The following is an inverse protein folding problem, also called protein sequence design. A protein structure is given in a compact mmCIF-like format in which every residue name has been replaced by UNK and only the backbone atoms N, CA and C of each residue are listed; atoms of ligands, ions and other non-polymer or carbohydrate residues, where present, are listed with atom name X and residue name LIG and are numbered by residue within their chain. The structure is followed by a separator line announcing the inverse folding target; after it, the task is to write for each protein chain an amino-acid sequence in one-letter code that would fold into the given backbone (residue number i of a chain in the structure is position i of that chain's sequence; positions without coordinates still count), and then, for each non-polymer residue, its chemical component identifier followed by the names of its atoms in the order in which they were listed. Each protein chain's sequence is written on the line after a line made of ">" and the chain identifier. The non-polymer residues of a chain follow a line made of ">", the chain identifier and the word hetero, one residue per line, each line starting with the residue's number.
data_IF_204949907638
#
_entry.id   IF_204949907638
#
_cell.length_a   1.000
_cell.length_b   1.000
_cell.length_c   1.000
_cell.angle_alpha   90.00
_cell.angle_beta   90.00
_cell.angle_gamma   90.00
#
_symmetry.space_group_name_H-M   'P 1'
#
loop_
_entity.id
_entity.type
_entity.pdbx_description
1 polymer ?
#
# COMPACT_ATOMS: atom_id res chain seq x y z
N UNK A 1 -65.85 38.04 -21.25
CA UNK A 1 -64.94 38.69 -21.22
C UNK A 1 -64.16 38.06 -20.11
N UNK A 2 -64.69 37.98 -18.97
CA UNK A 2 -64.07 37.71 -17.89
C UNK A 2 -63.25 35.98 -17.89
N UNK A 3 -63.81 35.43 -18.63
CA UNK A 3 -63.77 33.65 -18.82
C UNK A 3 -62.85 33.10 -19.49
N UNK A 4 -62.31 34.40 -20.61
CA UNK A 4 -61.70 33.80 -21.72
C UNK A 4 -59.98 34.52 -21.32
N UNK A 5 -60.03 35.30 -20.37
CA UNK A 5 -58.97 35.91 -19.64
C UNK A 5 -58.40 34.88 -18.27
N UNK A 6 -59.61 34.39 -17.95
CA UNK A 6 -59.19 33.22 -16.74
C UNK A 6 -58.11 31.94 -17.48
N UNK A 7 -58.83 31.86 -18.75
CA UNK A 7 -58.25 30.30 -19.28
C UNK A 7 -56.59 30.74 -19.67
N UNK A 8 -56.29 32.12 -20.31
CA UNK A 8 -55.28 32.34 -20.83
C UNK A 8 -54.23 32.47 -20.28
N UNK A 9 -54.41 32.91 -18.62
CA UNK A 9 -53.42 33.13 -17.78
C UNK A 9 -53.05 31.46 -16.89
N UNK A 10 -54.30 30.79 -17.08
CA UNK A 10 -54.12 29.12 -16.42
C UNK A 10 -52.93 29.10 -17.52
N UNK A 11 -53.61 29.30 -19.04
CA UNK A 11 -52.01 28.17 -20.30
C UNK A 11 -50.70 29.09 -19.98
N UNK A 12 -50.75 30.38 -19.69
CA UNK A 12 -49.28 31.34 -19.83
C UNK A 12 -48.54 30.70 -18.64
N UNK A 13 -49.38 30.32 -17.09
CA UNK A 13 -49.13 29.66 -16.05
C UNK A 13 -48.17 28.12 -16.01
N UNK A 14 -49.21 27.36 -16.44
CA UNK A 14 -48.48 26.19 -17.09
C UNK A 14 -47.20 26.22 -18.39
N UNK A 15 -47.26 27.11 -19.45
CA UNK A 15 -46.23 27.36 -20.23
C UNK A 15 -45.18 27.95 -19.46
N UNK A 16 -45.03 28.51 -17.93
CA UNK A 16 -44.10 29.07 -17.04
C UNK A 16 -43.80 28.21 -15.63
N UNK A 17 -43.87 26.67 -16.12
CA UNK A 17 -43.37 25.78 -15.18
C UNK A 17 -41.32 26.07 -15.58
N UNK A 18 -40.86 26.27 -15.06
CA UNK A 18 -39.33 26.45 -15.03
C UNK A 18 -39.01 24.71 -14.91
N UNK A 19 -38.24 23.89 -15.81
CA UNK A 19 -37.88 22.93 -15.13
C UNK A 19 -36.89 23.32 -14.35
N UNK A 20 -37.14 22.18 -13.24
CA UNK A 20 -36.43 21.99 -12.10
C UNK A 20 -34.89 21.33 -12.18
N UNK A 21 -34.00 22.12 -12.47
CA UNK A 21 -32.91 22.05 -13.11
C UNK A 21 -32.01 21.05 -11.90
N UNK A 22 -31.94 20.18 -12.21
CA UNK A 22 -31.23 18.59 -11.16
C UNK A 22 -30.09 19.11 -12.24
N UNK A 23 -29.17 19.28 -11.17
CA UNK A 23 -27.58 19.29 -11.88
C UNK A 23 -27.44 18.13 -11.67
N UNK A 24 -25.60 17.79 -12.47
CA UNK A 24 -25.48 16.68 -12.26
C UNK A 24 -24.90 16.41 -11.28
N UNK A 25 -25.46 15.25 -11.00
CA UNK A 25 -24.64 14.30 -9.81
C UNK A 25 -23.18 13.78 -9.49
N UNK A 26 -22.69 13.98 -8.81
CA UNK A 26 -21.22 13.55 -8.27
C UNK A 26 -20.86 12.72 -6.74
N UNK A 27 -21.59 11.54 -7.12
CA UNK A 27 -21.16 10.22 -6.28
C UNK A 27 -19.36 10.22 -5.82
N UNK A 28 -19.34 10.22 -4.62
CA UNK A 28 -18.19 9.52 -4.28
C UNK A 28 -17.65 8.09 -4.73
N UNK A 29 -16.55 8.58 -4.72
CA UNK A 29 -15.60 6.82 -5.45
C UNK A 29 -14.84 6.05 -4.43
N UNK A 30 -14.62 4.93 -5.06
CA UNK A 30 -13.39 3.95 -4.05
C UNK A 30 -12.36 3.31 -4.85
N UNK A 31 -11.11 3.60 -4.43
CA UNK A 31 -9.79 2.27 -5.21
C UNK A 31 -9.34 2.20 -4.04
N UNK A 32 -8.91 0.31 -4.84
CA UNK A 32 -7.77 0.00 -3.62
C UNK A 32 -6.96 -0.45 -4.37
N UNK A 33 -5.41 -0.30 -4.16
CA UNK A 33 -4.35 -1.08 -4.64
C UNK A 33 -4.42 -2.93 -3.59
N UNK A 34 -5.13 -2.98 -2.84
CA UNK A 34 -5.30 -4.40 -2.26
C UNK A 34 -4.00 -4.61 -1.28
N UNK A 35 -2.98 -5.93 -1.54
CA UNK A 35 -1.82 -5.62 -0.65
C UNK A 35 -0.74 -6.27 -0.98
N UNK A 36 0.26 -5.69 -0.52
CA UNK A 36 1.55 -5.65 -0.82
C UNK A 36 2.34 -5.72 0.55
N UNK A 37 3.64 -6.01 0.38
CA UNK A 37 4.57 -6.18 1.62
C UNK A 37 5.16 -4.75 1.54
N UNK A 38 5.61 -4.38 2.65
CA UNK A 38 6.68 -3.45 2.83
C UNK A 38 7.68 -2.89 1.74
N UNK A 39 8.25 -4.59 1.48
CA UNK A 39 9.21 -4.17 0.52
C UNK A 39 9.05 -4.43 -0.63
N UNK A 40 7.77 -4.51 -1.27
CA UNK A 40 7.12 -4.23 -2.81
C UNK A 40 7.02 -2.85 -3.24
N UNK A 41 6.48 -2.33 -2.14
CA UNK A 41 6.29 -0.97 -1.65
C UNK A 41 7.74 0.06 -2.49
N UNK A 42 8.62 -0.75 -1.43
CA UNK A 42 9.71 -0.24 -1.98
C UNK A 42 10.45 -0.16 -3.26
N UNK A 43 10.11 -1.44 -4.04
CA UNK A 43 10.87 -1.80 -5.28
C UNK A 43 10.14 -1.48 -6.32
N UNK A 44 8.24 -1.76 -5.75
CA UNK A 44 7.53 -2.26 -7.25
C UNK A 44 6.16 -0.57 -6.69
N UNK A 45 5.96 -0.18 -8.30
CA UNK A 45 4.72 0.77 -7.88
C UNK A 45 3.85 -0.41 -8.38
N UNK A 46 2.48 -0.45 -7.04
CA UNK A 46 0.88 -0.80 -7.47
C UNK A 46 -0.05 0.04 -8.16
N UNK A 47 -0.52 -0.19 -9.08
CA UNK A 47 -1.65 0.77 -9.69
C UNK A 47 -2.91 -0.36 -9.23
N UNK A 48 -3.83 0.76 -9.47
CA UNK A 48 -5.30 0.50 -9.46
C UNK A 48 -6.13 1.81 -10.58
N UNK A 49 -7.29 1.61 -10.43
CA UNK A 49 -8.49 2.79 -11.53
C UNK A 49 -9.49 3.12 -10.09
N UNK A 50 -10.08 4.29 -10.46
CA UNK A 50 -11.18 4.90 -9.89
C UNK A 50 -11.77 5.80 -10.95
N UNK A 51 -13.30 5.36 -10.72
CA UNK A 51 -13.73 6.14 -11.75
C UNK A 51 -14.73 7.31 -11.20
N UNK A 52 -14.41 8.19 -11.61
CA UNK A 52 -15.07 9.66 -11.51
C UNK A 52 -16.66 9.51 -12.20
N UNK A 53 -17.62 9.48 -11.59
CA UNK A 53 -18.82 9.53 -12.40
C UNK A 53 -19.42 10.68 -12.25
N UNK A 54 -19.80 11.53 -13.57
CA UNK A 54 -20.19 12.99 -13.81
C UNK A 54 -21.64 12.56 -14.49
N UNK A 55 -22.56 12.39 -13.45
CA UNK A 55 -24.35 12.06 -13.59
C UNK A 55 -24.79 12.96 -13.94
N UNK A 56 -25.22 13.34 -15.17
CA UNK A 56 -26.38 14.48 -15.99
C UNK A 56 -27.78 13.84 -16.04
N UNK A 57 -28.39 12.37 -15.96
CA UNK A 57 -29.73 12.37 -16.18
C UNK A 57 -29.51 11.86 -17.63
N UNK A 58 -31.06 11.44 -18.03
CA UNK A 58 -31.48 11.57 -19.48
C UNK A 58 -30.72 12.91 -20.87
N UNK A 59 -30.34 12.00 -21.40
CA UNK A 59 -30.44 13.02 -22.60
C UNK A 59 -29.77 11.42 -24.03
N UNK A 60 -29.75 12.12 -25.03
CA UNK A 60 -29.32 11.55 -26.20
C UNK A 60 -28.28 12.00 -26.41
N UNK A 61 -27.61 10.75 -27.29
CA UNK A 61 -25.88 10.89 -27.99
C UNK A 61 -25.92 11.73 -28.79
N UNK A 62 -26.87 12.63 -29.59
CA UNK A 62 -26.92 13.99 -30.28
C UNK A 62 -26.60 15.19 -29.14
N UNK A 63 -26.89 14.96 -28.20
CA UNK A 63 -26.50 15.98 -27.25
C UNK A 63 -25.22 16.66 -27.34
N UNK A 64 -24.32 15.85 -27.55
CA UNK A 64 -22.72 16.28 -27.53
C UNK A 64 -22.07 16.42 -28.77
N UNK A 65 -22.72 17.14 -29.81
CA UNK A 65 -22.28 18.34 -30.66
C UNK A 65 -22.43 19.55 -30.54
N UNK A 66 -22.74 20.14 -29.23
CA UNK A 66 -22.11 21.37 -28.68
C UNK A 66 -20.98 21.43 -28.23
N UNK A 67 -20.86 22.43 -27.50
CA UNK A 67 -19.18 22.75 -26.74
C UNK A 67 -19.20 22.25 -25.72
N UNK A 68 -19.72 20.83 -25.32
CA UNK A 68 -19.58 20.04 -24.13
C UNK A 68 -18.58 19.47 -23.35
N UNK A 69 -17.97 19.32 -22.42
CA UNK A 69 -17.00 19.51 -21.64
C UNK A 69 -16.99 18.69 -20.26
N UNK A 70 -16.30 18.44 -19.56
CA UNK A 70 -16.00 18.35 -18.20
C UNK A 70 -14.53 18.45 -17.93
N UNK A 71 -13.98 19.02 -17.10
CA UNK A 71 -13.19 19.26 -16.41
C UNK A 71 -12.71 18.85 -15.31
N UNK A 72 -11.59 18.12 -14.80
CA UNK A 72 -11.17 17.48 -13.79
C UNK A 72 -9.57 18.22 -12.81
N UNK A 73 -9.89 18.50 -12.02
CA UNK A 73 -8.32 18.75 -11.59
C UNK A 73 -8.41 18.18 -9.97
N UNK A 74 -7.00 17.96 -9.54
CA UNK A 74 -6.85 17.05 -8.05
C UNK A 74 -6.60 18.47 -7.40
N UNK A 75 -7.99 18.81 -6.77
CA UNK A 75 -8.17 19.87 -5.53
C UNK A 75 -7.40 20.19 -4.26
N UNK A 76 -7.00 18.83 -3.78
CA UNK A 76 -6.69 18.41 -2.65
C UNK A 76 -6.91 17.11 -2.44
N UNK A 77 -6.20 16.62 -0.86
CA UNK A 77 -6.20 15.71 -0.45
C UNK A 77 -5.91 15.54 0.77
N UNK A 78 -6.25 14.54 1.67
CA UNK A 78 -6.23 14.42 3.30
C UNK A 78 -4.93 14.30 3.58
N UNK A 79 -3.71 13.83 2.80
CA UNK A 79 -2.90 14.00 3.25
C UNK A 79 -1.66 14.04 1.69
N UNK A 80 -0.97 14.61 1.68
CA UNK A 80 0.07 15.47 0.80
C UNK A 80 1.50 14.91 0.90
N UNK A 81 2.61 14.49 -0.09
CA UNK A 81 3.84 14.46 -0.08
C UNK A 81 4.01 15.18 -1.06
N UNK A 82 4.74 16.71 -0.91
CA UNK A 82 4.87 17.87 -1.70
C UNK A 82 3.61 17.85 -3.00
N UNK A 83 3.49 17.76 -4.01
CA UNK A 83 2.36 18.43 -4.94
C UNK A 83 1.19 16.82 -5.33
N UNK A 84 1.60 15.93 -4.44
CA UNK A 84 0.67 14.72 -4.45
C UNK A 84 -0.11 14.78 -3.50
N UNK A 85 -1.00 13.58 -3.98
CA UNK A 85 -1.47 13.31 -2.65
C UNK A 85 -0.49 11.61 -2.31
N UNK A 86 -1.02 11.38 -0.53
CA UNK A 86 -0.54 10.84 -0.18
C UNK A 86 -1.24 9.44 0.67
N UNK A 87 -0.84 8.18 0.76
CA UNK A 87 -1.58 7.36 1.39
C UNK A 87 -0.63 7.48 3.00
N UNK A 88 -1.53 7.14 4.18
CA UNK A 88 -0.81 7.08 5.28
C UNK A 88 -1.93 6.58 6.31
N UNK A 89 -1.20 5.99 7.49
CA UNK A 89 -1.82 4.95 8.15
C UNK A 89 -2.57 6.60 9.04
N UNK A 90 -4.25 6.22 9.53
CA UNK A 90 -4.42 7.16 10.43
C UNK A 90 -3.94 7.33 11.66
N UNK A 91 -2.73 6.67 12.21
CA UNK A 91 -2.61 6.59 13.65
C UNK A 91 -0.75 7.13 13.45
N UNK A 92 -1.31 8.52 13.42
CA UNK A 92 0.31 9.09 13.71
C UNK A 92 1.72 9.12 13.23
N UNK A 93 1.61 8.45 12.12
CA UNK A 93 3.09 7.59 11.26
C UNK A 93 3.37 8.82 10.63
N UNK A 94 5.27 8.77 10.63
CA UNK A 94 5.51 9.95 9.97
C UNK A 94 5.64 9.19 8.12
N UNK A 95 5.07 7.75 8.20
CA UNK A 95 5.44 7.20 7.20
C UNK A 95 3.80 7.29 6.14
N UNK A 96 4.62 7.55 4.74
CA UNK A 96 3.38 7.62 3.61
C UNK A 96 3.65 7.41 2.24
N UNK A 97 3.03 7.01 1.83
CA UNK A 97 3.09 6.88 0.62
C UNK A 97 2.76 7.34 -0.81
N UNK A 98 3.19 8.36 -1.09
CA UNK A 98 2.97 9.28 -2.51
C UNK A 98 2.32 8.72 -3.53
N UNK A 99 1.56 8.85 -4.09
CA UNK A 99 0.79 8.13 -5.29
C UNK A 99 0.25 9.16 -6.35
N UNK A 100 0.70 9.07 -7.47
CA UNK A 100 0.02 9.32 -9.12
C UNK A 100 -1.37 9.51 -9.28
N UNK A 101 -2.12 10.34 -9.64
CA UNK A 101 -3.29 10.37 -10.13
C UNK A 101 -3.06 10.54 -11.58
N UNK A 102 -3.65 10.22 -12.60
CA UNK A 102 -3.01 10.43 -14.05
C UNK A 102 -4.63 10.33 -14.72
N UNK A 103 -4.45 10.54 -15.99
CA UNK A 103 -5.73 10.27 -16.83
C UNK A 103 -5.45 9.78 -18.28
N UNK A 104 -4.54 8.98 -18.09
CA UNK A 104 -3.88 7.88 -19.03
C UNK A 104 -3.09 6.40 -17.65
N UNK A 105 -3.82 5.62 -18.78
CA UNK A 105 -2.59 4.28 -18.32
C UNK A 105 -1.31 4.37 -17.96
N UNK A 106 -0.47 4.81 -19.00
CA UNK A 106 1.16 5.77 -18.91
C UNK A 106 0.98 6.52 -18.02
N UNK A 107 0.48 7.24 -17.29
CA UNK A 107 0.65 7.96 -16.37
C UNK A 107 1.45 9.31 -17.02
N UNK A 108 0.96 9.53 -18.68
CA UNK A 108 1.69 10.91 -18.87
C UNK A 108 1.65 12.05 -18.40
N UNK A 109 0.09 12.04 -18.10
CA UNK A 109 -0.54 13.31 -17.68
C UNK A 109 -1.21 13.03 -16.43
N UNK A 110 -0.26 14.15 -15.73
CA UNK A 110 -0.45 14.09 -13.58
C UNK A 110 -0.97 15.13 -13.06
N UNK A 111 -2.24 14.49 -12.74
CA UNK A 111 -2.91 15.79 -11.98
C UNK A 111 -2.39 16.05 -10.70
N UNK A 112 -1.60 17.49 -10.00
CA UNK A 112 -1.48 17.42 -9.28
C UNK A 112 -2.23 18.35 -8.35
N UNK A 113 -2.17 18.27 -6.84
CA UNK A 113 -2.83 19.30 -6.34
C UNK A 113 -2.67 20.34 -6.56
N UNK A 114 -4.13 21.27 -6.94
CA UNK A 114 -4.03 22.73 -7.14
C UNK A 114 -2.95 22.79 -8.53
N UNK A 115 -2.67 21.62 -9.21
CA UNK A 115 -2.10 21.51 -10.87
C UNK A 115 -3.67 21.97 -11.77
N UNK A 116 -2.63 22.30 -13.38
CA UNK A 116 -3.61 22.69 -14.19
C UNK A 116 -5.25 21.33 -14.57
N UNK A 117 -5.96 21.42 -14.69
CA UNK A 117 -7.09 20.85 -14.85
C UNK A 117 -7.14 20.27 -16.30
N UNK A 118 -7.28 18.82 -16.60
CA UNK A 118 -7.25 18.31 -17.62
C UNK A 118 -8.89 18.38 -18.13
N UNK A 119 -8.91 18.65 -19.59
CA UNK A 119 -10.67 18.80 -19.93
C UNK A 119 -10.71 17.59 -20.77
N UNK A 120 -11.97 17.05 -20.73
CA UNK A 120 -12.66 16.09 -21.52
C UNK A 120 -13.53 16.48 -22.63
N UNK A 121 -13.15 16.73 -23.89
CA UNK A 121 -13.91 17.20 -24.88
C UNK A 121 -15.20 16.16 -24.96
N UNK A 122 -16.13 16.85 -26.00
CA UNK A 122 -17.23 16.04 -26.40
C UNK A 122 -16.80 15.11 -27.35
N UNK A 123 -15.49 14.77 -27.71
CA UNK A 123 -15.31 13.74 -28.29
C UNK A 123 -15.18 12.54 -27.56
N UNK A 124 -14.62 12.99 -26.27
CA UNK A 124 -13.55 11.92 -25.12
C UNK A 124 -14.90 11.72 -24.84
N UNK A 125 -16.12 12.53 -24.62
CA UNK A 125 -16.77 12.04 -23.35
C UNK A 125 -17.97 11.30 -24.37
N UNK A 126 -18.35 11.09 -25.88
CA UNK A 126 -18.84 10.14 -26.33
C UNK A 126 -18.23 8.95 -26.53
N UNK A 127 -17.16 8.94 -26.20
CA UNK A 127 -16.51 7.34 -25.85
C UNK A 127 -16.54 6.67 -24.32
N UNK A 128 -16.98 7.46 -23.58
CA UNK A 128 -17.02 7.66 -22.05
C UNK A 128 -18.56 7.17 -21.73
N UNK A 129 -19.43 7.14 -22.71
CA UNK A 129 -20.91 6.88 -23.08
C UNK A 129 -21.50 6.00 -22.84
N UNK A 130 -22.35 4.69 -21.64
CA UNK A 130 -22.48 3.61 -21.59
C UNK A 130 -23.74 3.43 -23.00
N UNK A 131 -23.97 1.89 -23.52
CA UNK A 131 -24.65 1.44 -23.90
C UNK A 131 -26.26 1.75 -23.62
N UNK A 132 -26.58 1.83 -22.55
CA UNK A 132 -27.49 2.29 -22.24
C UNK A 132 -28.35 3.75 -22.67
N UNK A 133 -27.99 5.17 -23.07
CA UNK A 133 -28.66 5.88 -23.69
C UNK A 133 -28.86 6.72 -21.89
N UNK A 134 -28.27 7.80 -21.87
CA UNK A 134 -28.08 8.71 -20.98
C UNK A 134 -26.67 9.30 -20.98
N UNK A 135 -26.76 10.70 -20.03
CA UNK A 135 -25.32 10.92 -20.13
C UNK A 135 -24.87 11.27 -18.52
N UNK A 136 -23.94 9.56 -18.84
CA UNK A 136 -23.58 9.71 -17.54
C UNK A 136 -21.92 9.60 -17.76
N UNK A 137 -21.11 10.12 -17.53
CA UNK A 137 -19.80 9.84 -18.05
C UNK A 137 -18.89 9.45 -16.80
N UNK A 138 -18.44 7.99 -17.24
CA UNK A 138 -17.29 7.39 -16.30
C UNK A 138 -16.28 7.92 -16.76
N UNK A 139 -15.33 8.63 -16.15
CA UNK A 139 -13.69 9.26 -16.49
C UNK A 139 -13.30 8.10 -15.56
N UNK A 140 -12.49 7.94 -15.80
CA UNK A 140 -11.41 6.80 -15.39
C UNK A 140 -9.79 7.59 -14.70
N UNK A 141 -10.26 7.10 -13.70
CA UNK A 141 -8.43 7.67 -12.90
C UNK A 141 -7.48 6.89 -12.73
N UNK A 142 -6.52 7.00 -13.12
CA UNK A 142 -5.27 5.88 -12.97
C UNK A 142 -4.12 6.30 -11.77
N UNK A 143 -4.31 5.59 -10.81
CA UNK A 143 -3.71 5.29 -9.99
C UNK A 143 -2.21 4.98 -9.44
N UNK A 144 -1.36 4.83 -9.09
CA UNK A 144 0.09 4.52 -9.44
C UNK A 144 1.01 4.93 -7.91
N UNK A 145 1.08 4.07 -7.10
CA UNK A 145 1.99 4.50 -5.87
C UNK A 145 3.58 5.25 -6.52
N UNK A 146 4.22 5.73 -5.87
CA UNK A 146 5.54 5.94 -6.37
C UNK A 146 6.48 5.17 -5.05
N UNK A 147 7.24 4.02 -6.17
CA UNK A 147 8.56 2.96 -5.40
C UNK A 147 9.40 4.11 -4.33
N UNK A 148 10.50 3.28 -3.73
CA UNK A 148 11.25 3.78 -2.68
C UNK A 148 10.78 4.62 -0.93
N UNK A 149 9.46 3.84 -0.88
CA UNK A 149 9.15 4.06 0.49
C UNK A 149 9.61 3.06 1.52
N UNK A 150 9.87 3.24 2.48
CA UNK A 150 10.49 2.30 4.00
C UNK A 150 9.12 2.72 4.73
N UNK A 151 8.39 1.95 4.82
CA UNK A 151 7.10 2.35 5.71
C UNK A 151 6.64 0.69 6.38
N UNK A 152 6.30 1.16 7.79
CA UNK A 152 5.44 0.25 8.25
C UNK A 152 4.43 -0.78 8.03
N UNK A 153 3.79 -2.01 8.41
CA UNK A 153 2.95 -2.89 8.18
C UNK A 153 2.05 -1.65 8.52
N UNK A 154 0.66 -1.81 7.59
CA UNK A 154 -0.75 -1.13 8.46
C UNK A 154 -1.85 -1.02 7.33
N UNK A 155 -3.08 -0.25 7.77
CA UNK A 155 -3.84 0.21 6.54
C UNK A 155 -3.67 1.68 6.10
N UNK A 156 -3.37 1.40 5.07
CA UNK A 156 -3.11 2.77 4.37
C UNK A 156 -4.37 3.63 3.88
N UNK A 157 -4.43 5.23 4.04
CA UNK A 157 -5.44 5.00 3.62
C UNK A 157 -5.67 6.74 2.98
N UNK A 158 -6.30 7.39 1.48
CA UNK A 158 -6.31 8.49 1.33
C UNK A 158 -7.15 9.38 0.76
N UNK A 159 -7.80 10.17 0.69
CA UNK A 159 -8.89 10.81 -0.08
C UNK A 159 -8.39 11.41 -0.86
N UNK A 160 -8.58 11.63 -2.00
CA UNK A 160 -8.16 12.70 -3.31
C UNK A 160 -9.57 13.32 -3.59
N UNK A 161 -9.67 14.69 -3.88
CA UNK A 161 -10.68 15.67 -3.93
C UNK A 161 -10.36 16.01 -5.21
N UNK A 162 -11.31 15.46 -6.12
CA UNK A 162 -11.34 15.81 -7.61
C UNK A 162 -12.18 16.54 -7.56
N UNK A 163 -11.79 17.62 -8.16
CA UNK A 163 -12.80 19.37 -8.27
C UNK A 163 -13.59 18.70 -9.72
N UNK A 164 -14.40 18.51 -10.07
CA UNK A 164 -15.05 18.56 -11.34
C UNK A 164 -15.94 19.89 -11.92
N UNK A 165 -15.81 20.22 -13.18
CA UNK A 165 -16.55 21.14 -13.50
C UNK A 165 -16.73 21.04 -14.55
N UNK A 166 -17.88 20.91 -15.39
CA UNK A 166 -19.05 20.61 -16.21
C UNK A 166 -19.67 21.51 -16.98
N UNK A 167 -19.73 21.27 -18.28
CA UNK A 167 -20.97 21.76 -19.06
C UNK A 167 -21.36 21.36 -19.96
N UNK A 168 -22.55 20.51 -19.70
CA UNK A 168 -23.10 19.41 -20.89
C UNK A 168 -24.86 19.66 -20.88
N UNK A 169 -25.11 19.65 -22.65
CA UNK A 169 -26.33 19.92 -23.34
C UNK A 169 -27.04 18.46 -22.66
N UNK A 170 -28.76 18.42 -22.27
CA UNK A 170 -28.74 17.43 -22.37
C UNK A 170 -30.05 17.02 -23.22
N UNK A 171 -30.06 18.01 -24.44
CA UNK A 171 -31.30 17.96 -25.31
C UNK A 171 -30.50 17.61 -26.44
N UNK A 172 -30.39 18.34 -27.50
CA UNK A 172 -29.87 17.98 -28.92
C UNK A 172 -28.69 19.34 -29.45
N UNK A 173 -27.78 18.92 -29.51
CA UNK A 173 -26.68 19.78 -30.13
C UNK A 173 -26.34 20.20 -31.14
N UNK A 174 -26.77 21.42 -31.33
CA UNK A 174 -26.01 21.70 -33.02
C UNK A 174 -25.74 23.04 -33.30
N UNK A 175 -24.73 23.20 -33.74
CA UNK A 175 -23.93 24.72 -33.99
C UNK A 175 -23.16 25.23 -32.75
N UNK A 176 -22.75 24.41 -32.12
CA UNK A 176 -22.06 25.00 -30.75
C UNK A 176 -23.56 25.26 -29.60
N UNK A 177 -25.37 24.44 -29.89
CA UNK A 177 -25.99 25.19 -28.99
C UNK A 177 -26.91 24.57 -28.32
N UNK A 178 -27.35 24.35 -27.47
CA UNK A 178 -28.20 23.15 -26.55
C UNK A 178 -29.52 23.51 -27.34
N UNK A 179 -30.11 22.57 -28.15
CA UNK A 179 -31.37 22.72 -28.79
C UNK A 179 -32.11 21.56 -27.72
N UNK A 180 -33.74 21.83 -27.85
CA UNK A 180 -34.42 20.65 -27.69
C UNK A 180 -34.06 20.37 -26.17
N UNK A 181 -33.36 20.76 -24.79
CA UNK A 181 -32.66 20.44 -23.61
C UNK A 181 -32.39 21.67 -22.83
N UNK A 182 -31.61 21.88 -21.99
CA UNK A 182 -30.86 22.32 -20.92
C UNK A 182 -29.72 22.52 -20.82
N UNK A 183 -28.62 23.37 -20.68
CA UNK A 183 -26.94 23.77 -20.97
C UNK A 183 -27.17 23.17 -19.16
N UNK A 184 -26.38 21.99 -18.81
CA UNK A 184 -26.20 21.78 -17.08
C UNK A 184 -25.07 22.52 -17.32
N UNK A 185 -24.78 23.18 -16.49
CA UNK A 185 -23.22 23.84 -15.93
C UNK A 185 -22.81 23.96 -13.88
N UNK A 186 -21.89 23.57 -13.89
CA UNK A 186 -21.53 23.00 -12.38
C UNK A 186 -20.52 22.76 -11.88
N UNK A 187 -20.49 23.16 -10.69
CA UNK A 187 -19.25 22.33 -10.36
C UNK A 187 -18.99 21.81 -8.91
N UNK A 188 -18.57 20.71 -9.01
CA UNK A 188 -18.36 19.64 -7.60
C UNK A 188 -16.94 18.87 -6.82
N UNK A 189 -16.97 18.68 -6.03
CA UNK A 189 -16.12 17.59 -5.48
C UNK A 189 -16.48 16.13 -5.43
N UNK A 190 -15.73 15.58 -6.43
CA UNK A 190 -15.87 13.89 -6.16
C UNK A 190 -14.60 13.50 -4.96
N UNK A 191 -14.79 13.28 -3.81
CA UNK A 191 -14.07 12.48 -3.45
C UNK A 191 -13.60 11.06 -3.80
N UNK A 192 -12.25 10.76 -3.62
CA UNK A 192 -12.16 9.05 -3.62
C UNK A 192 -11.22 8.87 -3.02
N UNK A 193 -11.90 7.79 -2.24
CA UNK A 193 -11.38 7.11 -0.68
C UNK A 193 -10.36 6.21 -1.44
N UNK A 194 -9.31 6.12 -1.50
CA UNK A 194 -7.87 4.76 -2.13
C UNK A 194 -7.54 4.58 -0.88
N UNK A 195 -7.52 3.18 -0.55
CA UNK A 195 -6.39 2.33 0.15
C UNK A 195 -5.85 1.14 -0.26
N UNK A 196 -4.62 1.12 0.80
CA UNK A 196 -3.51 0.10 0.39
C UNK A 196 -3.20 -0.78 1.56
N UNK A 197 -3.21 -2.25 1.81
CA UNK A 197 -3.14 -2.59 2.75
C UNK A 197 -1.15 -3.30 2.56
N UNK A 198 -0.66 -2.74 3.46
CA UNK A 198 0.69 -3.06 3.56
C UNK A 198 1.04 -4.20 5.24
N UNK A 199 1.29 -5.03 4.18
CA UNK A 199 2.08 -6.70 5.39
C UNK A 199 3.17 -6.45 5.69
N UNK A 200 3.63 -7.24 6.89
CA UNK A 200 4.73 -7.51 7.27
C UNK A 200 5.27 -8.65 6.36
N UNK A 201 6.51 -8.27 6.38
CA UNK A 201 7.34 -9.71 5.24
C UNK A 201 9.17 -9.35 6.15
N UNK A 202 9.96 -10.50 5.93
CA UNK A 202 11.25 -10.56 5.78
C UNK A 202 11.84 -10.97 4.80
N UNK A 203 13.28 -10.41 4.38
CA UNK A 203 13.36 -10.72 2.78
C UNK A 203 14.89 -11.61 3.67
N UNK A 204 15.53 -11.10 4.46
CA UNK A 204 16.92 -11.97 4.67
C UNK A 204 17.21 -12.52 6.06
N UNK A 205 17.80 -13.16 6.32
CA UNK A 205 18.15 -13.47 7.41
C UNK A 205 19.82 -14.32 6.87
N UNK A 206 20.67 -13.52 7.68
CA UNK A 206 22.31 -13.41 7.49
C UNK A 206 22.99 -13.92 9.00
N UNK A 207 23.28 -15.64 8.77
CA UNK A 207 23.46 -16.17 9.67
C UNK A 207 25.18 -16.98 9.57
N UNK A 208 26.22 -16.62 10.05
CA UNK A 208 27.49 -16.83 9.63
C UNK A 208 27.67 -17.92 9.96
N UNK A 209 28.48 -19.28 9.90
CA UNK A 209 28.78 -20.05 10.34
C UNK A 209 29.95 -20.20 11.70
N UNK A 210 29.94 -20.99 12.57
CA UNK A 210 30.52 -20.66 13.84
C UNK A 210 31.30 -22.04 13.83
N UNK A 211 32.81 -21.93 14.00
CA UNK A 211 34.02 -22.59 13.66
C UNK A 211 34.43 -22.55 15.58
N UNK A 212 34.08 -23.05 16.01
CA UNK A 212 35.10 -23.36 17.73
C UNK A 212 36.89 -23.55 17.04
N UNK A 213 37.50 -23.97 16.31
CA UNK A 213 39.00 -24.32 15.81
C UNK A 213 39.14 -26.07 16.40
N UNK A 214 40.48 -25.55 16.41
CA UNK A 214 40.74 -27.16 17.11
C UNK A 214 41.40 -26.78 18.93
N UNK A 215 41.15 -28.02 19.84
CA UNK A 215 41.55 -27.98 21.41
C UNK A 215 41.94 -29.46 21.63
N UNK A 216 42.65 -29.78 22.84
CA UNK A 216 43.16 -31.09 23.10
C UNK A 216 42.13 -31.74 23.89
N UNK A 217 41.55 -30.31 24.40
CA UNK A 217 40.41 -30.43 25.61
C UNK A 217 38.95 -29.57 25.51
N UNK A 218 37.57 -30.18 26.15
CA UNK A 218 36.75 -29.43 26.11
C UNK A 218 36.69 -28.29 26.77
N UNK A 219 37.51 -28.85 27.54
CA UNK A 219 37.73 -26.91 28.54
C UNK A 219 38.29 -25.89 28.23
N UNK A 220 39.46 -26.00 26.64
CA UNK A 220 40.50 -25.35 25.69
C UNK A 220 39.76 -24.83 24.55
N UNK A 221 38.74 -25.41 24.45
CA UNK A 221 37.38 -24.32 23.00
C UNK A 221 37.42 -22.67 23.71
N UNK A 222 38.14 -21.86 22.62
CA UNK A 222 37.63 -20.73 22.78
C UNK A 222 35.78 -20.19 22.43
N UNK A 223 35.33 -19.46 23.55
CA UNK A 223 34.09 -18.96 22.99
C UNK A 223 34.06 -18.65 21.62
N UNK A 224 33.14 -18.30 20.63
CA UNK A 224 32.83 -17.90 19.58
C UNK A 224 31.88 -16.58 19.42
N UNK A 225 32.01 -15.13 19.36
CA UNK A 225 31.21 -14.28 19.35
C UNK A 225 30.84 -13.98 18.24
N UNK A 226 29.75 -13.74 17.67
CA UNK A 226 28.87 -13.57 16.26
C UNK A 226 27.87 -13.04 16.24
N UNK A 227 27.37 -13.06 15.06
CA UNK A 227 25.64 -11.86 15.34
C UNK A 227 24.74 -12.89 14.02
N UNK A 228 23.81 -12.85 13.84
CA UNK A 228 23.00 -12.91 13.10
C UNK A 228 21.96 -11.60 12.36
N UNK A 229 22.31 -11.50 11.41
CA UNK A 229 21.33 -10.09 10.63
C UNK A 229 20.03 -10.71 9.82
N UNK A 230 18.78 -9.57 10.47
CA UNK A 230 17.54 -9.93 9.82
C UNK A 230 17.14 -8.65 9.04
N UNK A 231 16.55 -8.69 7.88
CA UNK A 231 16.12 -7.74 7.09
C UNK A 231 14.21 -7.84 7.26
N UNK A 232 13.92 -6.74 8.08
CA UNK A 232 12.56 -7.46 8.03
C UNK A 232 11.65 -5.82 7.93
N UNK A 233 10.04 -6.25 7.85
CA UNK A 233 9.52 -4.33 7.49
C UNK A 233 10.04 -3.84 8.62
N UNK A 234 9.71 -2.33 8.34
CA UNK A 234 10.02 -1.44 9.28
C UNK A 234 9.29 -1.36 10.82
N UNK A 235 9.55 -2.02 11.85
CA UNK A 235 8.65 -1.24 13.32
C UNK A 235 7.86 -3.18 13.02
N UNK A 236 8.14 -4.04 12.78
CA UNK A 236 7.79 -5.46 13.13
C UNK A 236 7.81 -6.21 14.01
N UNK A 237 6.95 -6.39 14.74
CA UNK A 237 7.24 -7.39 15.72
C UNK A 237 7.30 -8.60 15.13
N UNK A 238 8.51 -9.87 15.41
CA UNK A 238 9.03 -10.95 15.43
C UNK A 238 9.57 -11.28 16.41
N UNK A 239 9.85 -12.83 16.62
CA UNK A 239 10.71 -13.74 17.27
C UNK A 239 11.70 -14.44 15.84
N UNK A 240 12.84 -14.46 16.66
CA UNK A 240 13.79 -15.14 15.92
C UNK A 240 14.81 -16.53 16.86
N UNK A 241 14.54 -17.52 16.15
CA UNK A 241 14.90 -18.90 16.77
C UNK A 241 15.54 -19.70 16.49
N UNK A 242 16.64 -20.62 16.87
CA UNK A 242 17.37 -21.06 16.51
C UNK A 242 17.40 -22.48 16.79
N UNK A 243 17.55 -23.60 16.43
CA UNK A 243 17.03 -25.13 16.47
C UNK A 243 17.96 -25.40 17.10
N UNK A 244 17.42 -27.00 17.52
CA UNK A 244 18.41 -27.29 18.08
C UNK A 244 19.70 -28.40 17.46
N UNK A 245 19.74 -27.97 16.46
CA UNK A 245 20.72 -29.20 15.34
C UNK A 245 19.79 -30.17 15.14
N UNK A 246 20.41 -30.83 14.23
CA UNK A 246 20.56 -32.50 13.24
C UNK A 246 20.61 -33.26 14.24
N UNK A 247 22.18 -33.35 15.29
CA UNK A 247 22.14 -34.32 16.51
C UNK A 247 21.65 -33.75 17.70
N UNK A 248 20.62 -33.29 17.90
CA UNK A 248 20.01 -32.83 19.92
C UNK A 248 20.00 -33.70 20.16
N UNK A 249 19.91 -34.08 21.59
CA UNK A 249 19.44 -35.12 22.49
C UNK A 249 18.85 -33.71 23.49
N UNK A 250 17.25 -33.97 23.22
CA UNK A 250 16.30 -33.43 23.80
C UNK A 250 16.74 -32.48 23.47
N UNK A 251 16.93 -30.99 24.25
CA UNK A 251 17.24 -29.53 23.87
C UNK A 251 18.31 -28.89 23.85
N UNK A 252 19.65 -30.29 24.52
CA UNK A 252 21.13 -30.04 24.19
C UNK A 252 21.74 -30.18 22.87
N UNK A 253 22.21 -29.29 22.20
CA UNK A 253 22.97 -29.06 20.39
C UNK A 253 23.88 -30.33 20.86
N UNK A 254 24.22 -30.52 20.02
CA UNK A 254 25.90 -31.44 19.69
C UNK A 254 25.87 -31.71 18.63
N UNK A 255 27.52 -31.58 17.90
CA UNK A 255 28.30 -31.45 16.70
C UNK A 255 28.40 -33.17 16.81
N UNK A 256 28.66 -33.81 16.11
CA UNK A 256 28.63 -35.55 15.96
C UNK A 256 29.93 -35.13 14.91
N UNK A 257 30.73 -36.60 15.23
CA UNK A 257 31.54 -37.49 14.60
C UNK A 257 31.63 -38.77 14.09
N UNK A 258 30.92 -39.33 12.98
CA UNK A 258 30.33 -40.41 13.75
C UNK A 258 29.06 -40.79 14.44
N UNK A 259 29.23 -41.89 15.66
CA UNK A 259 28.64 -41.74 16.46
C UNK A 259 28.79 -41.14 18.15
N UNK A 260 30.37 -40.51 17.94
CA UNK A 260 30.97 -39.79 18.61
C UNK A 260 29.84 -38.53 18.58
N UNK A 261 29.59 -37.80 19.86
CA UNK A 261 29.02 -35.95 20.09
C UNK A 261 29.77 -35.26 21.06
N UNK A 262 30.11 -33.93 20.52
CA UNK A 262 30.54 -32.95 21.62
C UNK A 262 29.22 -32.18 21.51
N UNK A 263 28.68 -31.66 23.06
CA UNK A 263 28.07 -30.90 23.26
C UNK A 263 28.39 -29.49 22.98
N UNK A 264 27.59 -28.71 22.43
CA UNK A 264 27.75 -27.05 22.22
C UNK A 264 26.28 -26.74 22.94
N UNK A 265 26.55 -24.88 22.85
CA UNK A 265 25.45 -24.05 23.13
C UNK A 265 25.51 -22.97 22.45
N UNK A 266 24.53 -22.41 22.04
CA UNK A 266 24.59 -20.96 21.74
C UNK A 266 23.61 -19.99 22.38
N UNK A 267 24.10 -18.68 23.18
CA UNK A 267 23.55 -17.72 24.28
C UNK A 267 23.51 -16.30 23.27
N UNK A 268 22.47 -16.12 24.15
CA UNK A 268 21.64 -14.69 23.44
C UNK A 268 22.91 -13.56 24.23
N UNK A 269 23.84 -13.26 23.03
CA UNK A 269 25.08 -12.07 23.32
C UNK A 269 25.49 -12.24 23.96
N UNK A 270 26.48 -11.98 25.12
CA UNK A 270 27.40 -12.30 25.96
C UNK A 270 26.75 -12.91 27.25
N UNK A 271 25.63 -13.16 27.43
CA UNK A 271 24.88 -13.87 28.29
C UNK A 271 24.92 -15.27 28.68
N UNK A 272 24.34 -15.83 29.68
CA UNK A 272 24.18 -17.05 29.94
C UNK A 272 23.03 -17.86 29.45
N UNK A 273 21.81 -17.26 28.91
CA UNK A 273 20.82 -17.33 28.26
C UNK A 273 20.51 -18.12 27.26
N UNK A 274 20.03 -18.99 26.80
CA UNK A 274 20.09 -19.95 25.97
C UNK A 274 19.33 -19.19 25.22
N UNK A 275 19.84 -19.48 23.25
CA UNK A 275 19.19 -19.25 22.50
C UNK A 275 18.48 -20.52 21.74
N UNK A 276 17.15 -20.64 21.96
CA UNK A 276 16.66 -21.80 21.58
C UNK A 276 15.53 -21.48 20.49
N UNK A 277 14.77 -22.47 20.13
CA UNK A 277 13.79 -22.70 19.04
C UNK A 277 12.14 -21.83 19.30
N UNK A 278 11.99 -22.47 21.02
CA UNK A 278 10.75 -22.48 21.87
C UNK A 278 10.87 -21.37 22.60
N UNK A 279 9.15 -20.97 22.88
CA UNK A 279 9.00 -20.22 24.04
C UNK A 279 10.25 -18.54 24.02
N UNK A 280 10.03 -18.85 25.79
CA UNK A 280 11.41 -17.69 25.95
C UNK A 280 12.48 -17.38 25.70
N UNK A 281 13.45 -18.36 25.22
CA UNK A 281 14.13 -19.09 24.39
C UNK A 281 14.68 -18.29 22.91
N UNK A 282 13.62 -17.96 22.52
CA UNK A 282 13.64 -16.94 21.26
C UNK A 282 13.84 -15.60 21.37
N UNK A 283 14.43 -15.14 20.42
CA UNK A 283 15.09 -13.75 20.92
C UNK A 283 13.68 -12.98 20.20
N UNK A 284 13.20 -11.34 20.82
CA UNK A 284 12.28 -10.69 20.59
C UNK A 284 12.55 -10.00 19.56
N UNK A 285 11.92 -8.99 18.48
CA UNK A 285 12.61 -8.10 17.54
C UNK A 285 13.15 -6.91 18.36
N UNK A 286 12.40 -6.93 19.45
CA UNK A 286 12.63 -5.55 20.66
C UNK A 286 14.04 -5.71 21.36
N UNK A 287 14.36 -7.41 21.47
CA UNK A 287 15.61 -7.23 21.96
C UNK A 287 16.89 -7.22 21.13
N UNK A 288 17.01 -6.99 20.18
CA UNK A 288 18.03 -6.63 18.90
C UNK A 288 19.32 -5.82 19.86
N UNK A 289 20.34 -6.43 18.93
CA UNK A 289 21.75 -5.58 19.80
C UNK A 289 21.56 -3.92 19.20
N UNK A 290 21.31 -4.17 18.05
CA UNK A 290 20.91 -2.43 17.03
C UNK A 290 20.52 -2.94 16.14
N UNK A 291 19.49 -1.44 15.35
CA UNK A 291 18.66 -1.53 14.63
C UNK A 291 19.15 -0.33 13.85
N UNK A 292 19.54 -0.85 12.27
CA UNK A 292 19.94 0.36 11.06
C UNK A 292 19.01 1.26 11.35
N UNK A 293 19.46 2.51 10.75
CA UNK A 293 18.50 3.80 10.84
C UNK A 293 17.19 3.43 9.54
N UNK A 294 17.50 3.40 8.58
CA UNK A 294 15.80 2.76 7.88
C UNK A 294 14.96 1.84 8.88
N UNK A 295 15.57 1.23 10.12
CA UNK A 295 14.67 0.47 10.83
C UNK A 295 14.55 -0.70 10.38
N UNK A 296 15.03 -1.09 8.91
CA UNK A 296 14.81 -2.52 9.00
C UNK A 296 15.92 -3.44 9.26
N UNK A 297 17.28 -3.32 9.27
CA UNK A 297 18.23 -4.64 9.66
C UNK A 297 18.15 -4.26 10.87
N UNK A 298 18.02 -5.89 11.97
CA UNK A 298 18.26 -5.82 13.31
C UNK A 298 19.16 -7.21 13.21
N UNK A 299 20.38 -6.80 14.29
CA UNK A 299 21.31 -7.31 14.51
C UNK A 299 21.07 -8.26 15.66
N UNK A 300 21.52 -9.45 15.70
CA UNK A 300 21.27 -10.36 17.28
C UNK A 300 22.55 -10.71 17.50
N UNK A 301 23.31 -10.38 18.20
CA UNK A 301 24.42 -10.76 18.78
C UNK A 301 23.59 -12.26 19.56
N UNK A 302 25.59 -12.98 19.49
CA UNK A 302 25.16 -14.32 20.33
C UNK A 302 26.71 -14.90 20.61
N UNK A 303 26.97 -15.32 21.49
CA UNK A 303 28.04 -16.55 22.14
C UNK A 303 28.02 -17.97 21.86
N UNK A 304 28.55 -18.78 20.94
CA UNK A 304 28.74 -20.12 20.69
C UNK A 304 29.93 -20.75 21.75
N UNK A 305 29.35 -21.69 22.72
CA UNK A 305 30.48 -22.18 23.57
C UNK A 305 30.39 -23.90 23.55
N UNK A 306 31.76 -24.77 23.20
CA UNK A 306 31.45 -25.60 23.72
C UNK A 306 31.38 -26.05 25.49
N UNK A 307 30.46 -27.08 25.59
CA UNK A 307 30.29 -27.67 26.80
C UNK A 307 31.31 -28.05 27.77
N UNK A 308 31.48 -27.19 28.89
CA UNK A 308 32.92 -28.26 29.67
C UNK A 308 33.05 -29.43 30.89
N UNK A 309 31.46 -29.35 30.67
CA UNK A 309 30.73 -30.13 31.94
C UNK A 309 30.86 -31.39 31.01
N UNK A 310 31.06 -32.23 29.58
CA UNK A 310 31.40 -33.06 29.60
C UNK A 310 32.43 -33.92 29.25
N UNK A 311 32.94 -35.36 29.41
CA UNK A 311 34.47 -35.79 28.97
C UNK A 311 34.62 -35.28 27.79
N UNK A 312 35.94 -35.52 27.61
CA UNK A 312 36.41 -35.01 25.64
C UNK A 312 36.46 -36.05 25.39
N UNK A 313 35.86 -35.87 24.28
CA UNK A 313 35.21 -37.23 23.14
C UNK A 313 36.90 -37.53 22.36
N UNK A 314 36.60 -38.45 21.63
CA UNK A 314 37.85 -39.20 21.04
C UNK A 314 37.98 -37.90 20.05
N UNK A 315 39.51 -37.60 19.44
CA UNK A 315 39.54 -36.98 18.37
C UNK A 315 38.93 -36.82 17.12
N UNK A 316 38.59 -35.37 16.30
CA UNK A 316 37.81 -35.93 15.25
C UNK A 316 37.15 -34.63 15.21
N UNK A 317 36.94 -34.30 13.86
CA UNK A 317 36.07 -33.00 13.28
C UNK A 317 34.41 -33.23 13.23
N UNK A 318 33.94 -32.47 14.51
CA UNK A 318 32.73 -32.60 14.69
C UNK A 318 32.12 -31.59 13.78
N UNK A 319 30.81 -31.51 13.37
CA UNK A 319 29.90 -30.85 12.69
C UNK A 319 27.84 -31.16 13.11
N UNK A 320 27.62 -29.99 12.85
CA UNK A 320 25.88 -29.77 13.53
C UNK A 320 25.62 -28.78 12.40
N UNK A 321 24.42 -28.51 11.84
CA UNK A 321 23.45 -27.52 10.99
C UNK A 321 22.56 -27.21 11.75
N UNK A 322 22.27 -26.15 12.29
CA UNK A 322 21.00 -25.46 13.03
C UNK A 322 20.15 -24.80 12.36
N UNK A 323 18.89 -24.52 11.82
CA UNK A 323 17.97 -24.24 11.66
C UNK A 323 17.89 -22.65 11.97
N UNK A 324 17.98 -21.37 11.69
CA UNK A 324 17.66 -19.86 12.05
C UNK A 324 16.10 -19.79 11.55
N UNK A 325 15.20 -19.58 12.42
CA UNK A 325 13.86 -19.43 11.83
C UNK A 325 13.43 -18.08 12.34
N UNK A 326 12.04 -17.61 11.95
CA UNK A 326 11.21 -16.05 12.15
C UNK A 326 9.91 -16.31 12.43
N UNK A 327 8.95 -16.06 13.90
CA UNK A 327 7.83 -15.60 13.59
C UNK A 327 7.37 -14.38 14.13
N UNK A 328 6.23 -14.49 13.41
CA UNK A 328 5.56 -12.62 13.68
C UNK A 328 5.02 -13.29 14.90
#
# INVERSE_FOLDING_TARGET
>A
MKRLLSGLLLLLLMAFTLPGQAACTLPSATASFGTASSFAINTTASATTANVLVNCGTGSVLSLLSTDYVRLQLASATFSSGTRGALKVISTGTDAIPLRACTDTACSNELSIGGAATTYSQAQLLNLLGLGGGQNFSIPLYLRTVPGQVVAAGTYTVTLNILVNYNICTGLGAVGLCLLGNQQTGSGTVPITTTLIVTNDCTTITAPNISFGSAPLVSSFNTVSQSINVICTKGSTYTVGISNGNHAVGAQRYMASGSTLLAYEIYKSATTTRWGATGTERVSSTGANSISTDGLTRTFNYTARILTTQSTPVAGSYSDSVVVDLSF
#
